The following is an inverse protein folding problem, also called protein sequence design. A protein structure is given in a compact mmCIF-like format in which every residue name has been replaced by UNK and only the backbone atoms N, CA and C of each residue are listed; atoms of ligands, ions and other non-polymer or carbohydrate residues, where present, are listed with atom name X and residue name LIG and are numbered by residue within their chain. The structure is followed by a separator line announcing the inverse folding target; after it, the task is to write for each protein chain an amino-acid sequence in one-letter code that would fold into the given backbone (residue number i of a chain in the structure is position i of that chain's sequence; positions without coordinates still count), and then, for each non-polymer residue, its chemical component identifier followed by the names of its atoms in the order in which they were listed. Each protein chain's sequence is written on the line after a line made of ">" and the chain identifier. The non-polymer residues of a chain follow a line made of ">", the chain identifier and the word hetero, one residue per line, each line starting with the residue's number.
data_IF_744595008407
#
_entry.id   IF_744595008407
#
_cell.length_a   1.000
_cell.length_b   1.000
_cell.length_c   1.000
_cell.angle_alpha   90.00
_cell.angle_beta   90.00
_cell.angle_gamma   90.00
#
_symmetry.space_group_name_H-M   'P 1'
#
loop_
_entity.id
_entity.type
_entity.pdbx_description
1 polymer ?
#
# COMPACT_ATOMS: atom_id res chain seq x y z
N UNK A 1 -10.63 -16.40 23.73
CA UNK A 1 -10.17 -15.04 23.42
C UNK A 1 -10.35 -13.95 24.08
N UNK A 2 -9.71 -13.22 24.21
CA UNK A 2 -10.07 -11.91 25.27
C UNK A 2 -11.23 -11.38 24.34
N UNK A 3 -12.02 -10.58 25.55
CA UNK A 3 -13.42 -10.00 24.69
C UNK A 3 -12.89 -8.46 24.10
N UNK A 4 -12.16 -7.84 24.80
CA UNK A 4 -11.31 -6.82 24.48
C UNK A 4 -10.85 -6.95 23.16
N UNK A 5 -10.28 -8.00 22.69
CA UNK A 5 -9.52 -8.63 21.77
C UNK A 5 -10.24 -8.46 20.44
N UNK A 6 -11.42 -9.06 20.98
CA UNK A 6 -12.50 -9.52 19.83
C UNK A 6 -13.20 -8.42 19.51
N UNK A 7 -13.47 -7.20 20.53
CA UNK A 7 -14.29 -6.06 19.92
C UNK A 7 -13.48 -4.97 19.27
N UNK A 8 -11.72 -5.14 19.75
CA UNK A 8 -10.77 -4.36 18.71
C UNK A 8 -10.86 -5.12 17.49
N UNK A 9 -11.22 -5.98 17.11
CA UNK A 9 -11.33 -7.08 15.78
C UNK A 9 -12.42 -6.33 15.24
N UNK A 10 -13.53 -6.59 16.00
CA UNK A 10 -14.81 -5.76 14.87
C UNK A 10 -14.78 -4.48 14.66
N UNK A 11 -14.06 -3.36 15.33
CA UNK A 11 -13.78 -1.91 15.07
C UNK A 11 -12.74 -1.59 14.11
N UNK A 12 -11.69 -2.91 13.71
CA UNK A 12 -10.32 -2.70 13.04
C UNK A 12 -11.76 -2.75 11.87
N UNK A 13 -12.30 -3.92 11.63
CA UNK A 13 -12.67 -4.49 10.36
C UNK A 13 -13.83 -3.74 9.57
N UNK A 14 -15.09 -2.71 11.31
CA UNK A 14 -15.61 -1.87 10.66
C UNK A 14 -15.01 -0.90 9.59
N UNK A 15 -13.94 -0.11 10.46
CA UNK A 15 -13.04 0.68 9.99
C UNK A 15 -12.38 0.68 8.73
N UNK A 16 -11.26 -0.51 8.41
CA UNK A 16 -11.50 -0.80 6.84
C UNK A 16 -12.38 -0.94 6.15
N UNK A 17 -13.31 -1.38 6.09
CA UNK A 17 -15.03 -1.32 5.37
C UNK A 17 -15.13 -0.26 5.21
N UNK A 18 -15.14 0.95 5.96
CA UNK A 18 -15.21 2.19 5.87
C UNK A 18 -14.88 2.94 4.74
N UNK A 19 -13.04 3.06 5.25
CA UNK A 19 -11.92 3.22 4.27
C UNK A 19 -11.92 2.86 2.68
N UNK A 20 -12.10 1.41 2.67
CA UNK A 20 -12.62 1.01 0.96
C UNK A 20 -13.77 1.77 0.80
N UNK A 21 -14.84 1.85 1.29
CA UNK A 21 -15.99 2.19 0.65
C UNK A 21 -15.73 3.92 0.42
N UNK A 22 -14.77 4.97 1.20
CA UNK A 22 -14.41 6.24 0.88
C UNK A 22 -13.83 6.43 -0.37
N UNK A 23 -12.65 5.10 -0.44
CA UNK A 23 -12.01 5.42 -1.49
C UNK A 23 -12.32 4.80 -2.79
N UNK A 24 -13.72 4.11 -2.81
CA UNK A 24 -14.38 3.61 -3.97
C UNK A 24 -15.14 5.08 -3.92
N UNK A 25 -15.90 5.54 -3.13
CA UNK A 25 -16.21 6.97 -3.62
C UNK A 25 -15.68 7.82 -4.11
N UNK A 26 -14.72 8.23 -3.99
CA UNK A 26 -13.39 9.07 -4.27
C UNK A 26 -13.60 9.06 -5.75
N UNK A 27 -12.84 7.17 -6.28
CA UNK A 27 -12.01 6.51 -7.21
C UNK A 27 -13.86 7.23 -8.35
N UNK A 28 -14.90 7.05 -7.65
CA UNK A 28 -16.31 7.06 -8.79
C UNK A 28 -16.40 8.43 -9.32
N UNK A 29 -15.37 9.27 -8.37
CA UNK A 29 -15.99 10.97 -8.86
C UNK A 29 -15.47 11.65 -10.51
N UNK A 30 -15.86 12.01 -11.37
CA UNK A 30 -15.56 12.08 -12.77
C UNK A 30 -14.71 13.55 -12.44
N UNK A 31 -14.56 14.30 -11.29
CA UNK A 31 -13.18 15.48 -11.30
C UNK A 31 -12.38 14.71 -10.68
N UNK A 32 -11.93 13.74 -10.45
CA UNK A 32 -11.02 13.27 -9.80
C UNK A 32 -9.59 12.55 -11.00
N UNK A 33 -8.40 13.19 -11.25
CA UNK A 33 -7.52 12.80 -11.86
C UNK A 33 -6.84 11.49 -12.13
N UNK A 34 -6.84 10.88 -13.15
CA UNK A 34 -6.29 9.75 -13.13
C UNK A 34 -5.74 8.98 -12.38
N UNK A 35 -4.11 9.55 -11.96
CA UNK A 35 -3.35 9.06 -11.24
C UNK A 35 -3.84 8.95 -9.62
N UNK A 36 -4.77 9.53 -9.24
CA UNK A 36 -6.06 9.70 -7.73
C UNK A 36 -6.54 8.31 -8.29
N UNK A 37 -7.17 7.82 -9.26
CA UNK A 37 -7.91 7.03 -9.34
C UNK A 37 -6.96 5.69 -9.45
N UNK A 38 -6.07 5.41 -9.93
CA UNK A 38 -5.21 4.29 -9.86
C UNK A 38 -4.64 4.00 -8.83
N UNK A 39 -3.66 5.11 -7.54
CA UNK A 39 -3.78 5.14 -6.71
C UNK A 39 -5.02 4.50 -5.46
N UNK A 40 -6.14 4.59 -5.89
CA UNK A 40 -7.40 4.31 -5.29
C UNK A 40 -7.67 2.95 -5.40
N UNK A 41 -7.67 2.71 -6.98
CA UNK A 41 -7.56 0.81 -7.26
C UNK A 41 -6.58 0.44 -6.87
N UNK A 42 -5.23 0.37 -6.48
CA UNK A 42 -4.17 -0.11 -6.08
C UNK A 42 -4.17 -0.29 -4.49
N UNK A 43 -4.41 0.61 -2.92
CA UNK A 43 -5.34 0.77 -2.47
C UNK A 43 -6.39 -0.32 -1.82
N UNK A 44 -7.10 -0.65 -2.74
CA UNK A 44 -8.25 -1.51 -2.82
C UNK A 44 -7.55 -2.85 -3.33
N UNK A 45 -6.89 -3.16 -3.84
CA UNK A 45 -6.14 -4.31 -4.50
C UNK A 45 -4.89 -4.79 -2.90
N UNK A 46 -3.81 -4.41 -2.20
CA UNK A 46 -3.44 -4.44 -1.42
C UNK A 46 -4.22 -4.29 -0.10
N UNK A 47 -5.31 -4.03 -0.02
CA UNK A 47 -6.01 -4.39 1.44
C UNK A 47 -7.17 -5.27 1.20
N UNK A 48 -7.21 -6.24 0.07
CA UNK A 48 -7.48 -7.70 -0.48
C UNK A 48 -6.49 -8.40 -0.14
N UNK A 49 -5.27 -8.22 -0.42
CA UNK A 49 -4.11 -9.38 0.21
C UNK A 49 -3.85 -9.30 1.35
N UNK A 50 -4.73 -10.64 2.01
CA UNK A 50 -4.45 -11.25 3.14
C UNK A 50 -3.10 -11.58 2.68
N UNK A 51 -2.31 -11.54 3.88
CA UNK A 51 -0.32 -11.72 3.59
C UNK A 51 -0.07 -12.94 3.17
N UNK A 52 -0.08 -13.07 2.50
CA UNK A 52 0.78 -14.17 1.56
C UNK A 52 1.97 -14.55 2.40
N UNK A 53 1.77 -15.63 3.54
CA UNK A 53 3.36 -16.47 3.60
C UNK A 53 4.49 -16.47 3.37
N UNK A 54 5.01 -15.40 3.29
CA UNK A 54 6.00 -15.05 2.80
C UNK A 54 7.12 -14.36 3.64
N UNK A 55 7.43 -15.90 4.41
CA UNK A 55 8.84 -15.63 5.24
C UNK A 55 9.85 -15.16 4.47
N UNK A 56 10.80 -14.05 5.44
CA UNK A 56 11.95 -13.87 5.14
C UNK A 56 12.36 -13.01 3.83
N UNK A 57 12.47 -11.59 3.46
CA UNK A 57 13.44 -11.04 3.08
C UNK A 57 13.23 -9.46 3.58
N UNK A 58 13.55 -8.98 4.40
CA UNK A 58 13.80 -7.65 4.28
C UNK A 58 14.30 -7.21 3.38
N UNK A 59 14.37 -5.79 2.63
CA UNK A 59 14.83 -5.12 1.30
C UNK A 59 16.05 -4.87 2.19
N UNK A 60 17.42 -4.76 1.36
CA UNK A 60 18.83 -5.22 1.01
C UNK A 60 19.12 -3.38 1.47
N UNK A 61 19.77 -2.89 2.18
CA UNK A 61 20.13 -1.42 2.28
C UNK A 61 20.76 -0.72 1.08
N UNK A 62 19.73 -0.10 0.12
CA UNK A 62 20.65 0.71 -0.79
C UNK A 62 21.86 0.05 -1.08
N UNK A 63 21.51 -0.25 -2.07
CA UNK A 63 22.88 -0.33 -3.40
C UNK A 63 23.03 0.91 -4.18
N UNK A 64 24.03 1.71 -3.50
CA UNK A 64 24.65 2.62 -4.24
C UNK A 64 24.51 2.41 -5.95
N UNK A 65 23.72 2.96 -6.61
CA UNK A 65 24.42 2.97 -7.53
C UNK A 65 25.21 3.25 -8.29
N UNK A 66 26.26 2.56 -8.43
CA UNK A 66 27.53 2.40 -9.74
C UNK A 66 27.58 3.32 -11.00
N UNK A 67 27.79 4.85 -10.77
CA UNK A 67 27.28 5.60 -11.91
C UNK A 67 28.73 5.87 -12.93
N UNK A 68 28.84 4.89 -14.24
CA UNK A 68 29.53 5.13 -15.43
C UNK A 68 29.90 6.77 -15.71
N UNK A 69 31.43 7.44 -15.60
CA UNK A 69 31.67 7.99 -16.32
C UNK A 69 33.29 8.67 -16.53
N UNK A 70 34.05 8.64 -17.41
CA UNK A 70 34.88 8.51 -18.23
C UNK A 70 35.79 10.14 -18.18
N UNK A 71 36.31 10.21 -17.33
CA UNK A 71 37.19 11.77 -17.66
C UNK A 71 38.45 11.39 -17.81
N UNK A 72 39.20 11.84 -18.56
CA UNK A 72 41.22 11.35 -19.44
C UNK A 72 42.00 12.47 -18.97
N UNK A 73 43.19 12.74 -18.94
CA UNK A 73 44.50 13.66 -18.62
C UNK A 73 45.08 13.54 -17.34
N UNK A 74 46.63 13.40 -17.43
CA UNK A 74 47.63 13.64 -17.85
C UNK A 74 48.42 12.27 -18.19
#
# INVERSE_FOLDING_TARGET
>A
MDEKFLKMENELTTLKNQMQTLVAYIASRDDVPDHFAAMAVGLVHTSVNEVPDVGSGAPSPIGIRRSSGTEKTN
#
